data_IF_449152854007
#
_entry.id   IF_449152854007
#
_cell.length_a   1.000
_cell.length_b   1.000
_cell.length_c   1.000
_cell.angle_alpha   90.00
_cell.angle_beta   90.00
_cell.angle_gamma   90.00
#
_symmetry.space_group_name_H-M   'P 1'
#
loop_
_entity.id
_entity.type
_entity.pdbx_description
1 polymer ?
#
# COMPACT_ATOMS: atom_id res chain seq x y z
N UNK A 1 7.96 -9.07 18.97
CA UNK A 1 7.04 -8.34 20.19
C UNK A 1 7.20 -6.71 19.51
N UNK A 2 6.10 -6.00 20.53
CA UNK A 2 5.78 -4.53 20.25
C UNK A 2 6.37 -4.01 21.43
N UNK A 3 7.23 -2.73 21.34
CA UNK A 3 8.30 -2.04 22.20
C UNK A 3 7.67 -0.59 22.29
N UNK A 4 6.61 -0.37 23.11
CA UNK A 4 5.76 1.41 23.31
C UNK A 4 6.94 1.90 23.39
N UNK A 5 7.19 2.99 22.51
CA UNK A 5 8.17 4.12 22.12
C UNK A 5 6.84 5.18 22.55
N UNK A 6 7.13 6.24 23.43
CA UNK A 6 6.79 7.94 23.53
C UNK A 6 7.53 8.81 22.83
N UNK A 7 6.90 9.44 22.26
CA UNK A 7 7.26 9.83 20.78
C UNK A 7 6.32 11.65 21.41
N UNK A 8 7.28 12.40 21.71
CA UNK A 8 6.91 14.29 22.06
C UNK A 8 6.06 14.49 21.10
N UNK A 9 4.86 15.60 21.57
CA UNK A 9 3.79 15.82 20.65
C UNK A 9 2.93 15.34 20.01
N UNK A 10 2.77 13.98 20.43
CA UNK A 10 1.63 12.71 20.15
C UNK A 10 1.32 11.98 21.44
N UNK A 11 -0.23 12.04 21.22
CA UNK A 11 -0.59 11.14 22.30
C UNK A 11 -0.83 9.63 22.19
N UNK A 12 -0.61 9.19 21.14
CA UNK A 12 -0.30 7.57 21.21
C UNK A 12 1.36 6.81 21.49
N UNK A 13 1.64 6.46 22.27
CA UNK A 13 2.83 5.33 21.99
C UNK A 13 2.89 4.61 20.32
N UNK A 14 4.32 4.50 20.19
CA UNK A 14 4.75 4.03 18.64
C UNK A 14 5.11 2.41 19.45
N UNK A 15 4.59 1.09 18.88
CA UNK A 15 5.62 0.22 18.87
C UNK A 15 6.43 0.09 18.36
N UNK A 16 7.45 0.32 18.41
CA UNK A 16 8.69 -0.55 17.84
C UNK A 16 8.36 -2.11 17.53
N UNK A 17 8.30 -2.80 16.29
CA UNK A 17 8.26 -4.18 16.10
C UNK A 17 9.19 -4.59 15.66
N UNK A 18 9.65 -6.46 16.35
CA UNK A 18 10.24 -7.05 15.42
C UNK A 18 9.75 -7.71 14.52
N UNK A 19 10.42 -7.66 13.18
CA UNK A 19 10.13 -8.20 11.59
C UNK A 19 10.53 -9.63 11.64
N UNK A 20 9.56 -10.61 11.37
CA UNK A 20 10.06 -11.49 10.77
C UNK A 20 10.33 -11.89 9.05
N UNK A 21 11.27 -13.02 8.64
CA UNK A 21 10.91 -13.12 7.32
C UNK A 21 10.08 -14.65 7.63
N UNK A 22 9.17 -14.59 7.13
CA UNK A 22 8.66 -15.82 6.58
C UNK A 22 9.25 -17.07 5.61
N UNK A 23 9.37 -18.05 5.89
CA UNK A 23 9.70 -19.28 4.78
C UNK A 23 8.91 -20.11 4.41
N UNK A 24 8.11 -20.54 3.70
CA UNK A 24 6.90 -21.69 3.19
C UNK A 24 7.85 -23.03 3.38
N UNK A 25 7.09 -24.02 3.48
CA UNK A 25 7.59 -25.38 3.29
C UNK A 25 7.86 -25.62 2.11
N UNK A 26 9.39 -26.30 1.98
CA UNK A 26 9.50 -26.64 0.37
C UNK A 26 10.85 -27.50 0.12
N UNK A 27 10.66 -28.03 -0.84
CA UNK A 27 12.17 -29.19 -0.71
C UNK A 27 12.45 -30.33 0.23
N UNK A 28 11.42 -30.41 1.24
CA UNK A 28 11.62 -31.05 2.38
C UNK A 28 12.05 -30.49 3.64
N UNK A 29 12.32 -28.89 3.60
CA UNK A 29 12.42 -28.46 4.48
C UNK A 29 11.16 -27.80 5.50
N UNK A 30 10.65 -27.90 6.81
CA UNK A 30 9.88 -27.57 7.13
C UNK A 30 9.79 -25.41 7.20
N UNK A 31 8.47 -25.32 7.12
CA UNK A 31 8.32 -23.59 7.14
C UNK A 31 9.19 -23.06 8.42
N UNK A 32 10.03 -21.98 8.05
CA UNK A 32 10.70 -21.52 9.66
C UNK A 32 10.27 -19.32 9.31
N UNK A 33 10.79 -18.89 10.39
CA UNK A 33 10.45 -17.99 10.79
C UNK A 33 12.30 -17.24 11.19
N UNK A 34 12.78 -16.41 10.15
CA UNK A 34 13.72 -15.30 10.77
C UNK A 34 13.40 -14.19 11.26
N UNK A 35 13.65 -13.64 12.78
CA UNK A 35 13.42 -12.24 13.10
C UNK A 35 14.92 -11.66 12.45
N UNK A 36 14.55 -10.42 11.70
CA UNK A 36 15.07 -9.30 11.02
C UNK A 36 15.83 -8.73 12.35
N UNK A 37 17.33 -8.18 12.29
CA UNK A 37 18.03 -7.74 12.79
C UNK A 37 17.53 -6.19 12.74
N UNK A 38 17.49 -5.33 14.20
CA UNK A 38 16.33 -4.17 14.32
C UNK A 38 16.90 -3.07 13.36
N UNK A 39 16.37 -2.30 12.98
CA UNK A 39 16.94 -1.46 11.28
C UNK A 39 17.49 -0.27 11.88
N UNK A 40 17.01 0.46 13.38
CA UNK A 40 17.48 1.61 13.67
C UNK A 40 17.74 1.62 14.94
N UNK A 41 18.58 0.02 15.28
CA UNK A 41 19.65 -0.07 16.13
C UNK A 41 18.29 -0.61 17.48
N UNK A 42 19.10 -0.19 18.99
CA UNK A 42 18.42 -0.31 20.27
C UNK A 42 17.43 1.10 20.05
N UNK A 43 16.65 0.16 21.41
CA UNK A 43 14.84 1.47 21.98
C UNK A 43 15.94 2.57 22.38
N UNK A 44 16.69 2.69 23.07
CA UNK A 44 17.49 3.89 23.61
C UNK A 44 18.26 4.59 22.39
N UNK A 45 18.60 4.17 21.18
CA UNK A 45 18.88 4.79 20.29
C UNK A 45 18.01 5.35 19.26
N UNK A 46 16.56 4.79 18.93
CA UNK A 46 15.78 5.25 18.45
C UNK A 46 15.15 6.50 19.18
N UNK A 47 14.88 6.13 20.58
CA UNK A 47 14.29 7.20 21.33
C UNK A 47 14.94 8.60 21.32
N UNK A 48 16.83 8.67 21.51
CA UNK A 48 17.41 9.75 20.98
C UNK A 48 17.16 10.49 19.95
N UNK A 49 17.05 9.55 19.50
CA UNK A 49 16.74 10.17 17.53
C UNK A 49 15.31 11.24 17.22
N UNK A 50 14.20 10.13 17.80
CA UNK A 50 13.08 10.74 17.71
C UNK A 50 13.35 12.03 18.67
N UNK A 51 13.86 12.19 20.15
CA UNK A 51 14.28 13.63 21.28
C UNK A 51 15.06 14.37 20.06
N UNK A 52 16.07 14.10 18.95
CA UNK A 52 17.15 15.11 18.44
C UNK A 52 15.88 15.54 17.31
N UNK A 53 14.99 15.09 16.76
CA UNK A 53 14.14 14.99 15.91
C UNK A 53 12.63 15.20 15.81
N UNK A 54 12.36 15.77 16.95
CA UNK A 54 11.46 16.02 18.08
C UNK A 54 10.53 17.68 16.75
N UNK A 55 11.33 18.54 16.33
CA UNK A 55 10.57 19.43 15.90
C UNK A 55 10.43 19.34 13.99
N UNK A 56 10.53 18.09 13.07
CA UNK A 56 10.60 17.68 12.54
C UNK A 56 10.44 16.36 12.03
N UNK A 57 9.09 16.20 12.62
CA UNK A 57 8.33 14.41 12.47
C UNK A 57 7.74 14.94 11.44
N UNK A 58 8.02 13.92 10.05
CA UNK A 58 7.60 13.91 8.95
C UNK A 58 6.66 12.65 8.86
N UNK A 59 5.26 12.20 8.10
CA UNK A 59 5.15 10.82 7.74
C UNK A 59 5.83 10.03 7.54
N UNK A 60 6.48 9.79 7.05
CA UNK A 60 7.55 8.83 6.36
C UNK A 60 8.14 8.36 7.54
N UNK A 61 8.72 9.73 8.75
CA UNK A 61 9.79 8.58 10.13
C UNK A 61 8.65 7.91 10.90
N UNK A 62 7.17 8.47 10.93
CA UNK A 62 6.25 7.51 11.38
C UNK A 62 5.99 6.29 11.35
N UNK A 63 6.13 6.27 9.79
CA UNK A 63 5.59 4.91 8.96
C UNK A 63 7.11 4.44 9.06
N UNK A 64 8.37 4.72 8.92
CA UNK A 64 9.44 3.83 9.62
C UNK A 64 9.11 3.45 10.92
N UNK A 65 8.89 4.58 11.52
CA UNK A 65 8.71 3.52 12.95
C UNK A 65 7.80 2.12 13.48
N UNK A 66 6.51 2.41 11.96
CA UNK A 66 5.56 1.20 11.56
C UNK A 66 5.84 0.07 10.65
N UNK A 67 7.47 0.69 10.26
CA UNK A 67 8.14 -0.06 9.21
C UNK A 67 6.60 -0.43 7.77
N UNK A 68 6.17 0.73 7.99
CA UNK A 68 5.32 -0.12 6.55
C UNK A 68 6.07 0.44 5.32
N UNK A 69 7.54 0.87 5.49
CA UNK A 69 8.09 1.41 4.46
C UNK A 69 9.16 0.31 3.72
N UNK A 70 9.03 -1.03 4.63
CA UNK A 70 9.63 -2.01 3.91
C UNK A 70 9.17 -2.87 3.06
N UNK A 71 9.80 -3.33 2.28
CA UNK A 71 9.89 -4.20 1.29
C UNK A 71 10.64 -5.58 1.09
N UNK A 72 10.28 -6.39 0.60
CA UNK A 72 10.63 -7.68 0.48
C UNK A 72 10.77 -8.10 -1.27
N UNK A 73 11.91 -8.40 -1.54
CA UNK A 73 12.08 -8.93 -3.35
C UNK A 73 12.96 -10.09 -3.27
N UNK A 74 11.95 -11.17 -3.42
CA UNK A 74 12.89 -12.85 -3.54
C UNK A 74 13.57 -12.58 -5.66
N UNK A 75 14.80 -13.12 -5.63
CA UNK A 75 15.70 -13.64 -6.66
C UNK A 75 15.77 -14.80 -6.94
N UNK A 76 15.31 -15.35 -8.15
CA UNK A 76 15.37 -16.89 -8.14
C UNK A 76 14.68 -17.63 -7.22
N UNK A 77 15.32 -18.58 -6.49
CA UNK A 77 14.82 -19.94 -5.42
C UNK A 77 14.96 -19.47 -4.04
N UNK A 78 15.87 -18.91 -3.69
CA UNK A 78 17.00 -19.03 -2.32
C UNK A 78 17.05 -17.53 -1.90
N UNK A 79 17.48 -16.79 -3.27
CA UNK A 79 18.06 -14.71 -2.67
C UNK A 79 16.54 -14.12 -2.49
N UNK A 80 17.26 -13.38 -1.14
CA UNK A 80 15.61 -12.77 -0.63
C UNK A 80 16.63 -11.23 -0.03
N UNK A 81 15.95 -10.06 -0.66
CA UNK A 81 16.73 -8.74 -0.18
C UNK A 81 15.28 -8.48 0.87
N UNK A 82 15.73 -7.57 1.85
CA UNK A 82 15.00 -6.83 2.67
C UNK A 82 15.32 -5.54 2.63
N UNK A 83 14.44 -4.79 2.10
CA UNK A 83 14.69 -2.94 2.14
C UNK A 83 13.78 -2.05 2.58
N UNK A 84 14.67 -0.56 3.09
CA UNK A 84 14.00 0.17 3.64
C UNK A 84 14.41 1.51 2.73
N UNK A 85 13.75 2.75 2.44
CA UNK A 85 13.80 3.71 1.84
C UNK A 85 13.37 4.91 2.97
N UNK A 86 14.48 5.69 2.87
CA UNK A 86 14.42 6.74 3.22
C UNK A 86 14.92 8.19 2.53
N UNK A 87 14.03 9.25 2.44
CA UNK A 87 14.55 10.41 1.77
C UNK A 87 13.61 11.42 2.42
N UNK A 88 15.08 12.34 2.44
CA UNK A 88 14.61 13.50 3.50
C UNK A 88 14.55 14.89 2.31
N UNK A 89 14.03 15.85 2.84
CA UNK A 89 14.04 17.03 2.65
C UNK A 89 15.30 18.10 2.60
N UNK A 90 16.00 17.67 3.20
CA UNK A 90 17.91 18.19 3.25
C UNK A 90 18.44 18.25 1.14
N UNK A 91 17.77 17.18 0.60
CA UNK A 91 18.65 17.09 -0.55
C UNK A 91 19.43 16.73 -0.67
N UNK A 92 19.47 15.77 0.41
CA UNK A 92 20.85 14.47 0.33
C UNK A 92 20.16 13.62 -0.32
N UNK A 93 21.32 12.66 -0.48
CA UNK A 93 20.71 11.42 -1.82
C UNK A 93 20.23 10.56 -0.62
N UNK A 94 19.35 9.92 -1.39
CA UNK A 94 17.79 8.44 -1.02
C UNK A 94 18.65 7.89 0.41
N UNK A 95 18.83 6.96 1.06
CA UNK A 95 19.46 6.25 2.02
C UNK A 95 18.27 5.44 2.21
N UNK A 96 19.19 4.34 1.67
CA UNK A 96 18.94 3.08 1.50
C UNK A 96 19.21 2.19 2.09
N UNK A 97 18.87 1.17 2.68
CA UNK A 97 18.81 0.12 3.70
C UNK A 97 18.90 -0.97 3.45
N UNK A 98 19.40 -2.19 2.78
CA UNK A 98 19.26 -3.33 2.25
C UNK A 98 20.10 -4.28 3.60
N UNK A 99 18.97 -5.35 3.48
CA UNK A 99 19.39 -6.71 4.41
C UNK A 99 19.57 -7.85 3.42
N UNK A 100 20.56 -8.75 3.02
CA UNK A 100 20.31 -9.70 2.38
C UNK A 100 20.70 -11.19 3.40
N UNK A 101 19.65 -11.66 3.87
CA UNK A 101 20.30 -12.68 4.96
C UNK A 101 21.08 -13.64 4.43
N UNK A 102 21.01 -14.25 3.61
CA UNK A 102 22.04 -15.36 2.92
C UNK A 102 23.78 -14.81 3.08
N UNK A 103 23.47 -13.01 3.08
CA UNK A 103 24.78 -12.92 2.51
C UNK A 103 25.25 -11.88 4.26
N UNK A 104 24.48 -11.53 4.63
CA UNK A 104 24.72 -10.99 5.90
C UNK A 104 23.79 -11.12 6.59
N UNK A 105 24.40 -11.02 7.99
CA UNK A 105 23.36 -10.55 9.07
C UNK A 105 22.82 -8.75 9.34
N UNK A 106 23.79 -7.74 9.28
CA UNK A 106 23.46 -6.72 9.12
C UNK A 106 22.71 -5.89 7.88
N UNK A 107 22.25 -4.55 7.95
CA UNK A 107 21.82 -3.92 7.48
C UNK A 107 23.40 -3.30 6.30
N UNK A 108 22.83 -3.44 5.20
CA UNK A 108 24.27 -2.26 4.44
C UNK A 108 22.87 -0.93 3.85
N UNK A 109 24.28 0.01 4.31
CA UNK A 109 23.53 1.17 4.30
C UNK A 109 23.89 1.76 2.49
N UNK A 110 23.01 1.96 1.61
CA UNK A 110 23.50 2.43 0.45
C UNK A 110 22.92 4.32 -0.19
N UNK A 111 23.29 4.87 -0.51
CA UNK A 111 22.95 6.27 -1.10
C UNK A 111 22.83 6.13 -2.35
N UNK A 112 21.53 5.77 -3.17
CA UNK A 112 21.55 5.98 -4.64
C UNK A 112 20.90 7.33 -5.02
N UNK A 113 21.06 7.43 -6.25
CA UNK A 113 20.68 8.72 -6.66
C UNK A 113 19.48 8.56 -7.57
N UNK A 114 18.46 9.88 -7.37
CA UNK A 114 16.88 9.39 -8.35
C UNK A 114 17.41 10.12 -9.92
N UNK A 115 16.82 8.99 -10.98
CA UNK A 115 16.92 9.34 -12.00
C UNK A 115 15.43 8.97 -12.52
N UNK A 116 15.30 10.06 -13.23
CA UNK A 116 13.51 9.53 -14.44
C UNK A 116 13.88 8.61 -14.90
N UNK A 117 12.66 7.69 -15.31
CA UNK A 117 12.60 6.65 -16.14
C UNK A 117 12.33 7.28 -17.02
N UNK A 118 12.23 8.83 -17.88
CA UNK A 118 11.91 9.37 -19.47
C UNK A 118 12.98 10.30 -19.11
N UNK A 119 13.73 10.64 -20.40
CA UNK A 119 14.98 11.73 -20.49
C UNK A 119 14.10 13.03 -20.83
N UNK A 120 12.92 12.72 -21.48
CA UNK A 120 12.70 13.72 -22.20
C UNK A 120 11.54 14.78 -21.16
N UNK A 121 11.21 14.36 -19.91
CA UNK A 121 10.39 15.18 -19.15
C UNK A 121 11.03 16.03 -17.98
N UNK A 122 11.03 17.61 -17.57
CA UNK A 122 11.44 18.28 -16.90
C UNK A 122 11.14 17.73 -15.56
N UNK A 123 11.96 17.48 -14.74
CA UNK A 123 11.73 16.27 -13.50
C UNK A 123 12.37 17.05 -12.15
N UNK A 124 11.47 17.49 -11.61
CA UNK A 124 11.91 18.83 -10.24
C UNK A 124 12.03 17.38 -9.24
N UNK A 125 13.44 17.50 -9.23
CA UNK A 125 13.93 16.52 -8.10
C UNK A 125 13.68 17.30 -6.73
N UNK A 126 13.80 19.01 -6.40
CA UNK A 126 13.25 19.28 -5.39
C UNK A 126 11.68 18.85 -4.78
N UNK A 127 11.17 18.83 -5.70
CA UNK A 127 9.76 18.36 -5.51
C UNK A 127 9.57 17.20 -4.90
N UNK A 128 10.33 16.15 -4.92
CA UNK A 128 10.26 14.27 -5.03
C UNK A 128 10.57 14.57 -3.62
N UNK A 129 11.84 15.11 -3.19
CA UNK A 129 12.78 15.54 -1.87
C UNK A 129 11.58 15.69 -0.94
N UNK A 130 11.30 16.88 -0.70
CA UNK A 130 10.39 17.54 -0.55
C UNK A 130 8.96 16.81 0.20
N UNK A 131 8.53 16.15 -1.16
CA UNK A 131 7.12 15.59 -0.60
C UNK A 131 7.13 13.86 -1.02
N UNK A 132 7.60 13.22 -1.23
CA UNK A 132 7.99 11.88 -1.74
C UNK A 132 7.37 11.27 -0.69
N UNK A 133 6.03 10.35 -0.55
CA UNK A 133 6.35 9.25 1.12
C UNK A 133 5.56 8.11 0.54
N UNK A 134 5.80 7.26 0.48
CA UNK A 134 5.61 5.64 -0.09
C UNK A 134 4.19 5.29 1.07
N UNK A 135 3.15 5.19 -0.60
CA UNK A 135 1.94 4.41 0.62
C UNK A 135 2.29 3.02 0.56
N UNK A 136 3.06 2.38 0.17
CA UNK A 136 3.03 1.02 0.00
C UNK A 136 5.00 0.84 -0.82
N UNK A 137 5.13 -0.37 -0.73
CA UNK A 137 6.02 -1.36 -1.07
C UNK A 137 6.15 -2.47 -1.78
N UNK A 138 6.00 -3.06 -2.93
CA UNK A 138 5.81 -3.75 -3.61
C UNK A 138 7.03 -4.27 -4.99
N UNK A 139 7.18 -6.05 -4.88
CA UNK A 139 7.93 -6.53 -5.83
C UNK A 139 7.70 -6.26 -7.16
N UNK A 140 8.26 -5.82 -7.84
CA UNK A 140 7.65 -5.98 -9.80
C UNK A 140 9.14 -6.25 -10.33
N UNK A 141 8.95 -7.70 -11.02
CA UNK A 141 10.28 -8.25 -11.46
C UNK A 141 11.56 -8.12 -10.74
N UNK A 142 12.80 -7.81 -11.28
CA UNK A 142 14.05 -7.30 -10.51
C UNK A 142 14.06 -6.24 -9.29
N UNK A 143 12.83 -5.69 -9.52
CA UNK A 143 12.77 -4.11 -8.99
C UNK A 143 11.91 -4.20 -7.59
N UNK A 144 13.06 -3.64 -6.10
CA UNK A 144 11.38 -3.07 -5.66
C UNK A 144 11.20 -1.85 -5.92
N UNK A 145 9.59 -1.75 -5.48
CA UNK A 145 9.03 -0.23 -5.65
C UNK A 145 8.19 0.28 -5.02
N UNK A 146 9.09 1.38 -4.32
CA UNK A 146 8.01 2.49 -3.35
C UNK A 146 7.04 3.25 -4.05
N UNK A 147 5.68 3.55 -3.75
CA UNK A 147 4.84 3.82 -4.79
C UNK A 147 4.16 4.98 -3.36
N UNK A 148 4.00 6.25 -4.28
CA UNK A 148 3.66 7.23 -3.43
C UNK A 148 2.05 7.69 -4.53
N UNK A 149 1.39 7.26 -3.93
CA UNK A 149 -0.35 7.60 -4.81
C UNK A 149 -0.42 9.37 -5.51
N UNK A 150 0.30 9.96 -4.84
CA UNK A 150 0.14 11.31 -5.42
C UNK A 150 1.32 11.82 -6.43
N UNK A 151 2.58 11.33 -6.34
CA UNK A 151 3.72 11.41 -6.92
C UNK A 151 3.93 9.93 -8.28
N UNK A 152 4.24 9.52 -7.74
CA UNK A 152 5.20 8.10 -8.35
C UNK A 152 5.60 7.14 -7.57
N UNK A 153 6.16 6.15 -8.61
CA UNK A 153 7.33 4.82 -8.21
C UNK A 153 8.63 5.18 -8.45
N UNK A 154 9.28 5.04 -7.12
CA UNK A 154 10.70 4.12 -7.29
C UNK A 154 10.91 3.04 -7.37
N UNK A 155 11.62 2.31 -8.94
CA UNK A 155 12.37 1.32 -8.56
C UNK A 155 13.48 1.38 -8.41
N UNK A 156 13.72 0.35 -7.44
CA UNK A 156 15.28 0.10 -7.57
C UNK A 156 15.44 -1.59 -7.34
N UNK A 157 16.70 -1.65 -8.20
CA UNK A 157 17.63 -3.20 -8.27
C UNK A 157 18.20 -3.25 -7.00
N UNK A 158 17.58 -3.72 -5.73
CA UNK A 158 18.42 -3.51 -4.39
C UNK A 158 19.36 -4.55 -4.05
N UNK A 159 19.40 -5.25 -5.75
CA UNK A 159 20.61 -6.45 -5.72
C UNK A 159 22.26 -6.00 -5.93
N UNK A 160 21.54 -4.75 -6.83
CA UNK A 160 22.77 -4.10 -7.48
C UNK A 160 23.80 -3.40 -6.33
N UNK A 161 25.56 -3.64 -7.11
CA UNK A 161 25.85 -2.72 -6.30
C UNK A 161 26.17 -1.33 -6.11
N UNK A 162 25.58 -0.71 -7.02
CA UNK A 162 25.43 0.40 -7.17
C UNK A 162 23.47 0.77 -8.02
N UNK A 163 23.32 0.75 -6.80
CA UNK A 163 21.58 0.60 -7.11
C UNK A 163 21.62 2.31 -7.29
N UNK A 164 20.16 2.51 -8.39
CA UNK A 164 19.65 3.50 -8.90
C UNK A 164 18.16 3.96 -8.90
N UNK A 165 17.65 5.09 -7.91
CA UNK A 165 15.68 4.70 -7.56
C UNK A 165 15.51 5.09 -9.13
N UNK A 166 15.17 4.72 -10.16
CA UNK A 166 14.49 5.00 -11.20
C UNK A 166 12.53 5.19 -10.92
N UNK A 167 12.72 6.89 -11.34
CA UNK A 167 11.17 7.46 -10.63
C UNK A 167 10.45 7.57 -11.75
N UNK A 168 9.09 7.22 -11.70
CA UNK A 168 8.04 7.21 -12.85
C UNK A 168 7.25 7.95 -11.80
N UNK A 169 6.65 9.20 -12.95
CA UNK A 169 5.88 9.32 -12.52
C UNK A 169 4.48 8.85 -11.99
N UNK A 170 2.88 8.86 -11.73
CA UNK A 170 2.29 8.41 -12.48
C UNK A 170 1.34 9.38 -13.48
N UNK A 171 0.37 8.27 -14.05
CA UNK A 171 -0.61 9.16 -14.69
C UNK A 171 -1.44 10.26 -14.45
N UNK A 172 -2.22 10.45 -13.64
CA UNK A 172 -3.41 10.98 -13.52
C UNK A 172 -2.67 12.04 -11.97
N UNK A 173 -1.83 12.64 -12.03
CA UNK A 173 -1.80 13.50 -10.83
C UNK A 173 -2.98 14.27 -10.54
N UNK A 174 -2.92 14.30 -9.06
CA UNK A 174 -4.50 15.17 -8.96
C UNK A 174 -4.01 16.11 -8.18
N UNK A 175 -4.55 17.59 -8.70
CA UNK A 175 -3.76 19.11 -8.43
C UNK A 175 -3.85 19.76 -6.67
N UNK A 176 -4.77 18.72 -6.08
CA UNK A 176 -5.20 20.04 -5.12
C UNK A 176 -4.18 18.60 -3.56
N UNK A 177 -3.98 17.48 -3.65
CA UNK A 177 -3.39 17.08 -2.24
C UNK A 177 -1.81 17.65 -1.84
N UNK A 178 -1.62 18.54 -2.03
CA UNK A 178 -0.37 19.93 -1.98
C UNK A 178 -0.97 19.94 -0.46
N UNK A 179 0.46 19.68 0.47
CA UNK A 179 0.31 20.49 2.00
C UNK A 179 -0.78 20.02 2.85
N UNK A 180 -0.94 18.91 3.17
CA UNK A 180 -1.83 18.94 4.30
C UNK A 180 -2.13 17.29 4.98
N UNK A 181 -2.20 17.19 6.07
CA UNK A 181 -2.28 15.55 7.27
C UNK A 181 -3.34 14.79 6.58
N UNK A 182 -4.31 16.11 6.00
CA UNK A 182 -5.72 14.89 5.95
C UNK A 182 -5.93 14.90 3.91
N UNK A 183 -5.10 15.42 3.36
CA UNK A 183 -5.02 15.11 1.77
C UNK A 183 -4.27 13.84 1.62
N UNK A 184 -3.15 13.50 2.22
CA UNK A 184 -2.51 12.09 1.86
C UNK A 184 -3.50 10.96 2.71
N UNK A 185 -4.43 11.02 3.42
CA UNK A 185 -4.97 10.13 4.28
C UNK A 185 -6.09 9.22 3.31
N UNK A 186 -6.69 10.05 2.56
CA UNK A 186 -7.46 9.58 1.54
C UNK A 186 -7.14 9.26 -0.34
N UNK A 187 -5.94 9.42 -0.28
CA UNK A 187 -5.12 8.64 -1.26
C UNK A 187 -5.27 7.00 -1.77
N UNK A 188 -4.87 6.96 -0.33
CA UNK A 188 -4.99 5.19 -0.40
C UNK A 188 -6.29 4.84 -0.79
N UNK A 189 -7.70 5.24 0.11
CA UNK A 189 -8.62 5.06 0.03
C UNK A 189 -9.31 4.69 -1.76
N UNK A 190 -8.27 5.70 -2.34
CA UNK A 190 -9.22 5.65 -3.88
C UNK A 190 -7.94 5.50 -5.05
N UNK A 191 -6.94 4.95 -4.71
CA UNK A 191 -5.84 4.23 -5.54
C UNK A 191 -5.04 3.12 -5.07
N UNK A 192 -4.70 2.37 -6.20
CA UNK A 192 -4.01 1.44 -5.86
C UNK A 192 -2.84 0.50 -6.61
N UNK A 193 -1.62 0.40 -6.75
CA UNK A 193 -0.68 -0.20 -7.16
C UNK A 193 -0.33 -1.40 -6.84
N UNK A 194 -0.73 -2.21 -7.93
CA UNK A 194 -0.59 -3.96 -7.76
C UNK A 194 0.14 -4.40 -9.09
N UNK A 195 0.36 -5.98 -8.72
CA UNK A 195 1.11 -6.68 -9.34
C UNK A 195 0.62 -8.04 -9.75
N UNK A 196 0.18 -8.54 -10.84
CA UNK A 196 -0.52 -9.81 -11.47
C UNK A 196 0.52 -10.95 -11.10
N UNK A 197 0.42 -12.43 -11.13
CA UNK A 197 0.58 -13.47 -11.21
C UNK A 197 1.66 -13.13 -12.57
N UNK A 198 0.79 -12.99 -13.79
CA UNK A 198 1.70 -12.52 -15.15
C UNK A 198 2.92 -11.17 -15.25
N UNK A 199 3.01 -10.81 -14.45
CA UNK A 199 4.22 -9.48 -13.90
C UNK A 199 3.42 -8.75 -14.72
N UNK A 200 2.12 -8.10 -14.70
CA UNK A 200 1.68 -6.85 -15.28
C UNK A 200 1.20 -6.39 -13.57
N UNK A 201 2.05 -4.78 -13.47
CA UNK A 201 1.68 -3.90 -12.72
C UNK A 201 0.58 -2.76 -13.20
N UNK A 202 -0.36 -2.82 -12.83
CA UNK A 202 -1.00 -1.65 -13.16
C UNK A 202 -1.48 -1.01 -11.66
N UNK A 203 -2.02 0.61 -12.40
CA UNK A 203 -2.84 1.30 -11.55
C UNK A 203 -3.79 1.59 -11.58
N UNK A 204 -4.76 2.28 -10.10
CA UNK A 204 -5.91 2.07 -10.96
C UNK A 204 -6.69 3.13 -9.47
N UNK A 205 -6.80 4.22 -9.96
CA UNK A 205 -7.87 5.64 -9.65
C UNK A 205 -9.15 5.81 -9.38
N UNK A 206 -9.80 5.81 -8.38
CA UNK A 206 -11.73 6.24 -8.47
C UNK A 206 -11.23 7.76 -7.62
N UNK A 207 -12.39 8.16 -8.52
CA UNK A 207 -13.23 9.74 -8.42
C UNK A 207 -14.29 10.04 -8.43
N UNK A 208 -14.95 11.14 -8.21
CA UNK A 208 -16.25 11.32 -7.93
C UNK A 208 -16.73 12.12 -9.57
N UNK A 209 -17.67 11.98 -10.18
CA UNK A 209 -18.15 12.91 -11.56
C UNK A 209 -17.43 14.08 -12.26
N UNK A 210 -16.88 14.89 -11.27
CA UNK A 210 -15.73 16.15 -10.81
C UNK A 210 -14.51 15.95 -11.28
N UNK A 211 -14.17 15.03 -11.40
CA UNK A 211 -12.61 13.83 -11.35
C UNK A 211 -11.66 14.74 -10.14
N UNK A 212 -12.43 14.86 -8.93
CA UNK A 212 -12.44 15.08 -7.40
C UNK A 212 -12.39 13.80 -6.45
N UNK A 213 -11.70 14.34 -5.06
CA UNK A 213 -12.34 13.03 -4.34
C UNK A 213 -13.32 13.19 -3.87
N UNK A 214 -14.11 12.16 -3.47
CA UNK A 214 -15.32 12.39 -2.68
C UNK A 214 -15.67 12.88 -1.39
N UNK A 215 -14.37 13.12 -0.68
CA UNK A 215 -14.35 14.38 0.15
C UNK A 215 -14.47 16.59 0.24
N UNK A 216 -14.28 16.16 -1.00
CA UNK A 216 -14.05 17.44 -1.32
C UNK A 216 -15.23 17.96 -1.45
N UNK A 217 -16.20 16.79 -2.07
CA UNK A 217 -17.79 17.64 -2.64
C UNK A 217 -18.85 17.19 -1.73
N UNK A 218 -19.54 18.09 -1.32
CA UNK A 218 -21.33 18.09 -0.67
C UNK A 218 -22.04 18.32 -1.70
N UNK A 219 -22.79 17.14 -1.79
CA UNK A 219 -23.33 16.57 -0.78
C UNK A 219 -22.65 15.10 -1.72
N UNK A 220 -22.27 14.06 -1.22
CA UNK A 220 -21.98 12.86 -2.40
C UNK A 220 -22.69 12.26 -3.16
N UNK A 221 -22.31 12.32 -4.21
CA UNK A 221 -22.37 11.53 -5.77
C UNK A 221 -22.45 10.88 -5.88
N UNK A 222 -23.09 9.44 -6.39
CA UNK A 222 -23.35 8.13 -6.31
C UNK A 222 -22.16 8.48 -8.10
N UNK A 223 -21.97 9.39 -8.45
CA UNK A 223 -21.20 9.26 -9.92
C UNK A 223 -19.88 9.21 -9.58
N UNK A 224 -18.94 8.48 -10.37
CA UNK A 224 -17.49 8.03 -10.28
C UNK A 224 -17.40 7.45 -11.41
N UNK A 225 -16.31 7.58 -11.73
CA UNK A 225 -15.27 6.82 -12.38
C UNK A 225 -14.19 5.89 -12.29
N UNK A 226 -13.92 4.80 -12.55
CA UNK A 226 -12.66 4.12 -12.36
C UNK A 226 -11.95 4.09 -13.60
N UNK A 227 -10.70 4.65 -13.44
CA UNK A 227 -9.44 4.56 -14.68
C UNK A 227 -8.86 4.05 -14.05
N UNK A 228 -8.06 2.80 -14.79
CA UNK A 228 -6.79 2.08 -15.10
C UNK A 228 -5.70 2.07 -15.86
N UNK A 229 -4.87 1.96 -15.46
CA UNK A 229 -3.70 1.77 -16.32
C UNK A 229 -2.19 0.22 -16.30
N UNK A 230 -1.90 0.14 -17.40
CA UNK A 230 -0.95 -1.06 -16.90
C UNK A 230 0.34 -0.36 -17.45
N UNK A 231 1.16 -0.97 -16.98
CA UNK A 231 2.77 -0.65 -16.85
C UNK A 231 3.46 -1.19 -17.82
N UNK A 232 4.08 -0.55 -18.69
CA UNK A 232 4.39 -0.96 -20.39
C UNK A 232 5.86 -0.45 -20.30
N UNK A 233 6.92 -1.44 -20.64
CA UNK A 233 8.51 -1.70 -21.07
C UNK A 233 8.54 -1.83 -21.85
N UNK A 234 8.90 -0.16 -23.00
CA UNK A 234 9.58 -0.53 -24.11
C UNK A 234 10.75 -1.25 -24.67
N UNK A 235 11.20 -1.64 -25.55
CA UNK A 235 12.32 -2.42 -25.90
C UNK A 235 13.54 -1.85 -25.71
N UNK A 236 13.92 -0.65 -25.55
CA UNK A 236 14.81 -0.08 -24.81
C UNK A 236 14.86 0.25 -23.50
N UNK A 237 13.79 -0.59 -22.57
CA UNK A 237 13.89 -0.33 -21.51
C UNK A 237 12.88 0.62 -20.78
N UNK A 238 12.48 1.66 -21.56
CA UNK A 238 11.54 2.71 -21.10
C UNK A 238 10.59 2.53 -20.73
N UNK A 239 9.88 2.85 -19.08
CA UNK A 239 8.82 2.60 -18.26
C UNK A 239 7.82 3.45 -19.05
N UNK A 240 6.49 3.17 -19.17
CA UNK A 240 5.57 4.15 -19.46
C UNK A 240 4.09 3.61 -19.35
N UNK A 241 3.34 4.59 -18.47
CA UNK A 241 1.82 4.17 -18.17
C UNK A 241 0.94 4.41 -19.60
N UNK A 242 0.04 2.99 -19.75
CA UNK A 242 -0.66 3.21 -20.65
C UNK A 242 -2.04 3.10 -20.56
N UNK A 243 -3.36 3.58 -20.31
CA UNK A 243 -4.97 3.63 -19.82
C UNK A 243 -5.27 2.19 -20.62
N UNK A 244 -5.65 1.27 -19.77
CA UNK A 244 -6.39 0.37 -20.32
C UNK A 244 -7.57 0.12 -20.19
N UNK A 245 -8.50 0.83 -19.26
CA UNK A 245 -9.66 0.91 -19.30
C UNK A 245 -10.24 1.84 -17.94
N UNK A 246 -11.44 2.63 -18.56
CA UNK A 246 -12.11 3.65 -18.01
C UNK A 246 -13.67 3.56 -18.03
N UNK A 247 -14.52 3.58 -16.66
CA UNK A 247 -15.60 3.32 -16.53
C UNK A 247 -16.33 4.11 -15.37
N UNK A 248 -17.67 5.13 -16.03
CA UNK A 248 -18.32 5.24 -15.14
C UNK A 248 -19.22 4.14 -14.43
N UNK A 249 -19.74 5.01 -12.78
CA UNK A 249 -20.63 4.35 -12.06
C UNK A 249 -22.00 3.82 -12.45
N UNK A 250 -22.40 4.51 -13.24
CA UNK A 250 -23.45 4.32 -14.64
C UNK A 250 -23.70 3.25 -15.30
N UNK A 251 -22.55 2.65 -15.92
CA UNK A 251 -21.81 1.73 -16.58
C UNK A 251 -21.42 0.07 -15.82
N UNK A 252 -21.57 -0.16 -14.65
CA UNK A 252 -21.35 -0.99 -13.32
C UNK A 252 -22.88 -1.91 -13.59
N UNK A 253 -22.36 -2.74 -14.31
CA UNK A 253 -23.91 -4.13 -13.89
C UNK A 253 -23.88 -4.62 -12.79
N UNK A 254 -24.65 -4.38 -11.80
CA UNK A 254 -24.77 -5.02 -10.36
C UNK A 254 -25.36 -6.17 -10.45
N UNK A 255 -26.23 -6.22 -11.71
CA UNK A 255 -26.73 -8.10 -12.26
C UNK A 255 -27.47 -8.41 -11.10
N UNK A 256 -28.45 -8.22 -10.90
CA UNK A 256 -29.82 -8.73 -9.49
C UNK A 256 -28.82 -8.76 -7.72
N UNK A 257 -28.00 -8.20 -8.04
CA UNK A 257 -26.94 -7.70 -6.58
C UNK A 257 -27.93 -6.25 -5.86
N UNK A 258 -29.24 -6.58 -5.84
CA UNK A 258 -29.86 -4.93 -5.46
C UNK A 258 -29.57 -4.88 -4.25
N UNK A 259 -29.26 -5.49 -3.39
CA UNK A 259 -29.05 -5.23 -2.11
C UNK A 259 -27.54 -4.35 -1.74
N UNK A 260 -26.95 -4.77 -2.52
CA UNK A 260 -25.33 -3.72 -2.34
C UNK A 260 -26.02 -2.03 -2.77
N UNK A 261 -24.83 -1.44 -1.65
CA UNK A 261 -25.32 -0.08 -1.40
C UNK A 261 -24.60 0.58 -3.07
N UNK A 262 -24.93 1.66 -3.35
CA UNK A 262 -24.74 2.72 -4.52
C UNK A 262 -23.73 3.45 -4.16
N UNK A 263 -23.04 3.52 -3.15
CA UNK A 263 -21.99 4.27 -2.74
C UNK A 263 -20.69 4.41 -3.47
N UNK A 264 -19.89 4.72 -3.70
CA UNK A 264 -18.69 5.70 -4.18
C UNK A 264 -18.21 4.12 -3.32
N UNK A 265 -17.24 3.97 -4.81
CA UNK A 265 -16.13 2.06 -4.41
C UNK A 265 -14.53 3.04 -3.69
N UNK A 266 -14.60 2.25 -2.54
CA UNK A 266 -13.43 2.42 -1.77
C UNK A 266 -12.52 1.35 -1.77
N UNK A 267 -10.65 1.63 -1.14
CA UNK A 267 -9.83 0.64 -1.36
C UNK A 267 -9.45 -0.66 -2.19
N UNK A 268 -9.31 0.23 -3.32
CA UNK A 268 -9.18 -0.54 -4.66
C UNK A 268 -8.50 -1.82 -4.09
N UNK A 269 -8.09 -3.60 -4.85
CA UNK A 269 -6.97 -4.01 -4.56
C UNK A 269 -7.54 -4.89 -6.40
N UNK A 270 -5.73 -4.92 -6.77
CA UNK A 270 -5.99 -5.45 -8.19
C UNK A 270 -5.79 -7.06 -7.88
N UNK A 271 -6.60 -7.69 -8.12
CA UNK A 271 -7.14 -9.81 -8.59
C UNK A 271 -5.65 -9.81 -8.91
N UNK A 272 -5.09 -10.68 -8.61
CA UNK A 272 -3.53 -11.28 -8.37
C UNK A 272 -3.40 -12.43 -10.06
N UNK A 273 -4.54 -12.40 -10.33
CA UNK A 273 -5.09 -13.34 -11.76
C UNK A 273 -5.52 -12.91 -12.85
N UNK A 274 -6.50 -12.03 -12.36
CA UNK A 274 -7.25 -11.19 -14.13
C UNK A 274 -6.92 -9.88 -13.72
N UNK A 275 -6.27 -9.41 -14.85
CA UNK A 275 -5.75 -7.82 -14.43
C UNK A 275 -6.85 -6.91 -14.77
N UNK A 276 -7.99 -7.16 -15.28
CA UNK A 276 -9.12 -6.34 -15.27
C UNK A 276 -10.14 -6.45 -14.08
N UNK A 277 -10.03 -7.44 -13.27
CA UNK A 277 -10.82 -7.60 -11.65
C UNK A 277 -10.39 -6.58 -11.08
N UNK A 278 -10.65 -6.20 -10.79
CA UNK A 278 -10.44 -5.26 -9.28
C UNK A 278 -11.77 -5.23 -8.44
N UNK A 279 -11.20 -5.62 -7.08
CA UNK A 279 -11.94 -5.52 -5.65
C UNK A 279 -12.24 -4.57 -4.91
N UNK A 280 -13.28 -3.76 -4.67
CA UNK A 280 -13.67 -2.68 -4.27
C UNK A 280 -14.27 -3.13 -2.81
N UNK A 281 -14.34 -2.09 -1.49
CA UNK A 281 -15.00 -1.88 -0.45
C UNK A 281 -16.34 -1.13 -0.82
N UNK A 282 -17.47 -1.29 -0.28
CA UNK A 282 -18.70 -0.37 -0.29
C UNK A 282 -19.31 -0.60 1.17
N UNK A 283 -19.43 0.56 1.54
CA UNK A 283 -20.38 0.41 2.66
C UNK A 283 -21.58 1.34 2.65
N UNK A 284 -22.64 0.57 3.92
CA UNK A 284 -23.96 1.10 4.24
C UNK A 284 -23.51 1.95 5.28
N UNK A 285 -24.29 3.58 4.87
CA UNK A 285 -24.55 4.49 6.58
C UNK A 285 -23.23 5.16 7.19
N UNK A 286 -22.86 6.15 6.83
CA UNK A 286 -22.19 6.97 7.42
C UNK A 286 -22.46 7.54 8.79
N UNK A 287 -23.29 6.91 9.42
CA UNK A 287 -23.55 7.61 10.76
C UNK A 287 -22.04 7.54 11.56
N UNK A 288 -21.39 8.33 11.91
CA UNK A 288 -20.13 8.64 12.63
C UNK A 288 -19.15 8.99 11.92
N UNK A 289 -18.79 8.44 10.81
CA UNK A 289 -17.49 7.84 10.17
C UNK A 289 -17.21 6.96 10.43
N UNK A 290 -18.13 5.79 10.67
CA UNK A 290 -18.13 4.15 10.71
C UNK A 290 -19.57 3.59 9.38
N UNK A 291 -19.02 2.65 8.87
CA UNK A 291 -20.07 1.68 8.21
C UNK A 291 -20.47 0.46 8.86
N UNK A 292 -21.48 0.49 9.59
CA UNK A 292 -22.24 -0.90 9.78
C UNK A 292 -22.18 -2.10 9.44
N UNK A 293 -21.94 -2.18 7.88
CA UNK A 293 -22.47 -3.10 7.12
C UNK A 293 -21.19 -2.62 5.73
N UNK A 294 -19.98 -3.51 5.69
CA UNK A 294 -19.51 -3.43 4.58
C UNK A 294 -19.73 -4.69 3.64
N UNK A 295 -19.11 -4.76 2.13
CA UNK A 295 -19.21 -5.41 0.85
C UNK A 295 -18.03 -5.26 0.46
N UNK A 296 -17.39 -6.29 0.16
CA UNK A 296 -15.99 -6.58 -1.03
C UNK A 296 -16.68 -7.03 -2.28
N UNK A 297 -16.67 -6.95 -3.26
CA UNK A 297 -17.37 -6.35 -4.87
C UNK A 297 -16.35 -6.46 -5.55
N UNK A 298 -15.84 -7.80 -6.29
CA UNK A 298 -15.14 -8.04 -7.52
C UNK A 298 -16.11 -7.57 -8.68
N UNK A 299 -15.23 -6.64 -9.72
CA UNK A 299 -15.75 -5.90 -10.72
C UNK A 299 -15.02 -6.17 -11.69
N UNK A 300 -15.16 -6.65 -12.64
CA UNK A 300 -14.77 -6.76 -13.87
C UNK A 300 -14.42 -5.70 -14.54
N UNK A 301 -13.49 -4.15 -14.68
CA UNK A 301 -13.85 -3.14 -15.32
C UNK A 301 -13.50 -3.03 -16.26
N UNK A 302 -13.01 -4.10 -17.35
CA UNK A 302 -13.23 -3.87 -19.02
C UNK A 302 -14.70 -4.33 -19.65
N UNK A 303 -15.13 -4.55 -18.97
CA UNK A 303 -16.62 -4.45 -19.03
C UNK A 303 -17.91 -3.97 -18.06
N UNK A 304 -17.52 -3.66 -17.21
CA UNK A 304 -18.45 -3.07 -15.56
C UNK A 304 -19.13 -4.54 -15.29
N UNK A 305 -18.83 -5.57 -15.23
CA UNK A 305 -19.79 -6.58 -14.43
C UNK A 305 -19.33 -6.67 -13.65
N UNK A 306 -20.32 -6.71 -12.26
CA UNK A 306 -19.87 -7.50 -11.10
C UNK A 306 -19.67 -8.88 -10.90
N UNK A 307 -18.80 -9.36 -10.79
CA UNK A 307 -18.35 -10.59 -10.91
C UNK A 307 -18.69 -11.34 -10.04
N UNK A 308 -18.99 -11.04 -8.25
CA UNK A 308 -19.36 -11.58 -7.42
C UNK A 308 -18.92 -9.76 -6.33
N UNK A 309 -19.94 -10.66 -5.18
CA UNK A 309 -19.90 -9.80 -3.61
C UNK A 309 -19.98 -10.75 -2.38
N UNK A 310 -19.54 -9.84 -1.62
CA UNK A 310 -19.48 -11.10 -0.54
C UNK A 310 -19.57 -10.05 0.87
N UNK A 311 -19.91 -10.36 1.84
CA UNK A 311 -20.35 -9.12 3.12
C UNK A 311 -18.91 -9.62 4.22
N UNK A 312 -18.48 -8.17 4.31
CA UNK A 312 -16.57 -8.04 4.95
C UNK A 312 -17.06 -7.49 6.39
N UNK A 313 -17.65 -6.74 6.94
CA UNK A 313 -18.32 -6.19 8.26
C UNK A 313 -19.91 -6.41 8.11
N UNK A 314 -20.35 -7.51 8.95
CA UNK A 314 -21.48 -7.07 9.23
C UNK A 314 -21.80 -6.87 10.84
N UNK A 315 -21.97 -5.90 11.37
CA UNK A 315 -21.81 -5.43 12.76
C UNK A 315 -22.75 -5.74 13.96
N UNK A 316 -23.91 -6.64 13.29
CA UNK A 316 -24.60 -7.26 13.98
C UNK A 316 -24.58 -8.47 14.13
N UNK A 317 -24.14 -9.38 13.58
CA UNK A 317 -23.84 -10.62 13.47
C UNK A 317 -22.24 -11.07 14.31
N UNK A 318 -21.71 -9.98 14.25
CA UNK A 318 -19.77 -10.34 14.18
C UNK A 318 -19.50 -9.59 15.63
N UNK A 319 -20.67 -9.18 16.22
CA UNK A 319 -20.59 -8.99 17.59
C UNK A 319 -21.42 -9.57 19.05
N UNK A 320 -21.44 -11.15 18.70
CA UNK A 320 -22.28 -11.92 19.18
C UNK A 320 -21.32 -12.32 20.43
N UNK A 321 -21.40 -12.73 21.69
CA UNK A 321 -21.45 -13.11 23.13
C UNK A 321 -19.33 -12.17 23.18
N UNK A 322 -19.19 -11.25 22.40
CA UNK A 322 -18.14 -10.10 23.41
C UNK A 322 -18.66 -9.62 24.05
N UNK A 323 -17.95 -9.60 25.36
CA UNK A 323 -18.50 -8.16 26.33
C UNK A 323 -18.47 -6.94 25.55
N UNK A 324 -19.75 -6.09 26.06
CA UNK A 324 -20.06 -4.58 25.64
C UNK A 324 -18.51 -4.05 25.11
N UNK A 325 -17.71 -4.21 26.47
CA UNK A 325 -16.48 -3.43 25.77
C UNK A 325 -15.73 -3.72 24.70
N UNK A 326 -15.75 -4.87 24.12
CA UNK A 326 -14.78 -5.78 23.83
C UNK A 326 -15.43 -5.32 22.05
N UNK A 327 -16.89 -5.33 22.27
CA UNK A 327 -17.61 -5.32 21.44
C UNK A 327 -17.34 -3.60 20.99
N UNK A 328 -17.60 -2.63 21.63
CA UNK A 328 -17.85 -1.40 21.46
C UNK A 328 -16.53 -0.80 21.22
N UNK A 329 -15.25 -1.68 21.51
CA UNK A 329 -13.60 -1.67 20.66
C UNK A 329 -13.48 -1.87 19.71
N UNK A 330 -13.87 -3.40 19.27
CA UNK A 330 -13.91 -4.00 17.59
C UNK A 330 -14.67 -2.91 16.62
N UNK A 331 -15.92 -2.61 16.97
CA UNK A 331 -17.18 -1.62 16.44
C UNK A 331 -16.38 -0.54 16.15
N UNK A 332 -15.22 -0.12 17.03
CA UNK A 332 -14.43 1.21 16.88
C UNK A 332 -13.63 1.20 15.56
N UNK A 333 -12.96 0.65 16.13
CA UNK A 333 -11.78 0.41 15.16
C UNK A 333 -11.34 -0.33 14.24
N UNK A 334 -12.35 -1.87 13.78
CA UNK A 334 -12.31 -2.16 12.68
C UNK A 334 -12.48 -1.30 11.58
N UNK A 335 -13.33 -0.21 11.83
CA UNK A 335 -13.94 0.72 9.64
C UNK A 335 -12.54 1.46 10.28
N UNK A 336 -11.59 1.99 11.42
CA UNK A 336 -10.66 2.77 11.11
C UNK A 336 -9.13 2.27 10.73
N UNK A 337 -9.75 0.63 10.31
CA UNK A 337 -8.78 -0.01 9.96
C UNK A 337 -8.84 -1.27 8.69
N UNK A 338 -9.36 -0.36 7.57
CA UNK A 338 -9.40 -0.43 6.56
C UNK A 338 -8.21 -1.04 6.19
N UNK A 339 -7.80 -1.83 6.78
CA UNK A 339 -6.06 -2.49 6.24
C UNK A 339 -6.14 -2.80 4.48
N UNK A 340 -5.50 -2.88 3.99
CA UNK A 340 -5.37 -3.82 2.48
C UNK A 340 -5.41 -4.61 2.55
N UNK A 341 -6.52 -5.40 2.05
CA UNK A 341 -6.70 -7.11 2.61
C UNK A 341 -6.12 -7.50 1.63
N UNK A 342 -5.12 -8.34 2.39
CA UNK A 342 -3.76 -8.99 1.10
C UNK A 342 -4.51 -9.72 -0.38
N UNK A 343 -4.33 -9.43 -1.17
CA UNK A 343 -4.37 -10.07 -2.22
C UNK A 343 -3.62 -11.86 -2.56
N UNK A 344 -4.02 -12.12 -1.25
CA UNK A 344 -3.47 -13.36 -0.88
C UNK A 344 -4.29 -14.83 -0.45
N UNK A 345 -3.75 -15.52 -1.12
CA UNK A 345 -4.27 -16.86 -0.77
C UNK A 345 -3.64 -17.76 0.61
N UNK A 346 -3.96 -16.90 1.53
CA UNK A 346 -3.71 -17.20 2.81
C UNK A 346 -3.81 -18.62 3.03
N UNK A 347 -5.06 -19.13 2.46
CA UNK A 347 -5.77 -20.33 2.92
C UNK A 347 -5.32 -21.62 2.11
N UNK A 348 -4.07 -21.22 0.99
CA UNK A 348 -3.71 -22.47 0.98
C UNK A 348 -2.35 -23.13 1.62
N UNK A 349 -2.15 -22.14 2.32
CA UNK A 349 -0.39 -22.21 3.32
C UNK A 349 -1.36 -22.88 4.79
N UNK A 350 -2.47 -22.01 5.14
CA UNK A 350 -3.48 -22.78 6.04
C UNK A 350 -4.36 -24.03 5.63
N UNK A 351 -3.55 -24.76 6.32
CA UNK A 351 -4.01 -26.04 6.34
C UNK A 351 -4.95 -26.05 7.66
N UNK A 352 -5.85 -25.34 7.80
CA UNK A 352 -6.96 -25.31 8.63
C UNK A 352 -7.65 -26.74 8.97
N UNK A 353 -7.85 -27.43 8.09
CA UNK A 353 -8.83 -28.88 8.30
C UNK A 353 -7.00 -29.85 8.04
N UNK A 354 -6.50 -29.96 8.70
CA UNK A 354 -5.75 -31.52 8.80
C UNK A 354 -6.89 -32.19 9.42
N UNK A 355 -6.78 -33.15 8.41
CA UNK A 355 -7.81 -34.60 8.96
C UNK A 355 -7.02 -34.98 9.95
N UNK A 356 -8.46 -35.16 10.69
CA UNK A 356 -8.27 -35.89 12.01
C UNK A 356 -8.89 -36.99 11.51
#
# INVERSE_FOLDING_TARGET
MSYPILVPGYENTIPMIDYFLYYTAGGGSPPSLQRLPPLDGTIAQVQDQIKASADVMTNQFLRRLKCLDLGVLCRGEDEVAVAQLEITESGAPPKLQVLCPSISRSWEVKHPPIVPCDDVKEFDLEEVFKNFDAHTVIPFKSYLCWVDYSFGILFCDVFNESPKLLYLELPAKLPILWAGHKGRAWVEAYHTVGVTEGEVMKFVKVVDGNDEFFETTEPASDDFTITSWALITESNGVMKWKQDASIRSSEIGFGGLTHLPRTPLEYPVISMYEPSVIYFMIGHDQASYMYNKVWIVAIDISNGKVKSSSAYINGTEQVGDLCADEALYFAREKPQVYSTFLPAEFSKHLNLLGTR
#
